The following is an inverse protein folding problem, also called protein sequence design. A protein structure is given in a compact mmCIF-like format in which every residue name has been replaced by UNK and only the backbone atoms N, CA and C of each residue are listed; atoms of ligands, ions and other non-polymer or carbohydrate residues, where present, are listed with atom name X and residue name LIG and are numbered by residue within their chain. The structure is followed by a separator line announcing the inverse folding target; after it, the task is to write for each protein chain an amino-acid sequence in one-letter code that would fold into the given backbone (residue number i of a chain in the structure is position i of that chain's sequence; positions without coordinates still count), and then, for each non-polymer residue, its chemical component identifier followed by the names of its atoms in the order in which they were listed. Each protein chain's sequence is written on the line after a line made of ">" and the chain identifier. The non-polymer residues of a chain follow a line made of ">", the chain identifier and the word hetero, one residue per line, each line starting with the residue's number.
data_IF_407386837832
#
_entry.id   IF_407386837832
#
_cell.length_a   1.000
_cell.length_b   1.000
_cell.length_c   1.000
_cell.angle_alpha   90.00
_cell.angle_beta   90.00
_cell.angle_gamma   90.00
#
_symmetry.space_group_name_H-M   'P 1'
#
loop_
_entity.id
_entity.type
_entity.pdbx_description
1 polymer ?
#
# COMPACT_ATOMS: atom_id res chain seq x y z
N UNK A 1 -11.13 9.47 11.86
CA UNK A 1 -9.64 9.57 12.19
C UNK A 1 -9.24 9.61 11.13
N UNK A 2 -7.60 10.30 10.83
CA UNK A 2 -6.90 10.46 9.73
C UNK A 2 -5.74 9.98 10.13
N UNK A 3 -5.25 8.72 9.67
CA UNK A 3 -3.95 7.93 9.91
C UNK A 3 -2.79 8.61 9.00
N UNK A 4 -1.61 8.91 9.42
CA UNK A 4 -0.64 9.59 8.81
C UNK A 4 0.21 8.18 8.32
N UNK A 5 0.54 8.67 7.06
CA UNK A 5 0.81 8.05 6.29
C UNK A 5 2.51 7.84 6.01
N UNK A 6 3.29 6.69 6.50
CA UNK A 6 4.86 6.37 6.57
C UNK A 6 5.22 5.39 5.36
N UNK A 7 6.34 5.83 5.32
CA UNK A 7 7.27 4.82 3.81
C UNK A 7 8.13 3.90 4.17
N UNK A 8 8.52 2.68 3.64
CA UNK A 8 9.75 2.03 3.65
C UNK A 8 10.49 3.34 2.77
N UNK A 9 12.26 2.51 2.42
CA UNK A 9 12.82 2.96 1.56
C UNK A 9 11.88 2.25 0.55
N UNK A 10 11.93 0.74 0.11
CA UNK A 10 11.70 -0.32 -0.24
C UNK A 10 10.41 0.52 -1.01
N UNK A 11 9.81 0.99 -0.30
CA UNK A 11 7.70 1.91 -1.14
C UNK A 11 8.39 2.81 -1.68
N UNK A 12 9.10 3.47 -1.36
CA UNK A 12 9.99 4.72 -1.92
C UNK A 12 9.95 4.73 -3.10
N UNK A 13 10.80 3.90 -3.54
CA UNK A 13 11.66 3.24 -4.76
C UNK A 13 10.39 2.37 -5.56
N UNK A 14 9.42 1.70 -5.63
CA UNK A 14 8.31 1.34 -6.04
C UNK A 14 7.33 2.45 -6.34
N UNK A 15 7.34 3.56 -5.50
CA UNK A 15 6.52 4.87 -6.46
C UNK A 15 7.67 5.34 -7.23
N UNK A 16 8.45 5.24 -7.14
CA UNK A 16 9.81 6.08 -8.36
C UNK A 16 9.64 5.04 -9.57
N UNK A 17 9.39 4.09 -9.49
CA UNK A 17 9.34 2.89 -10.35
C UNK A 17 8.25 3.31 -11.33
N UNK A 18 7.20 3.76 -10.56
CA UNK A 18 5.59 3.15 -10.90
C UNK A 18 5.38 5.07 -11.53
N UNK A 19 6.04 5.59 -11.02
CA UNK A 19 5.74 7.25 -11.51
C UNK A 19 6.75 7.44 -12.55
N UNK A 20 7.95 6.91 -13.25
CA UNK A 20 9.08 6.78 -14.22
C UNK A 20 8.03 5.89 -15.60
N UNK A 21 7.83 4.56 -15.48
CA UNK A 21 7.27 3.75 -15.98
C UNK A 21 6.01 3.12 -16.09
N UNK A 22 5.15 3.57 -15.47
CA UNK A 22 3.76 3.20 -15.31
C UNK A 22 3.03 4.49 -14.62
N UNK A 23 2.80 5.35 -15.46
CA UNK A 23 2.07 6.61 -14.81
C UNK A 23 0.47 6.37 -14.50
N UNK A 24 -0.74 5.47 -14.85
CA UNK A 24 -1.50 5.18 -14.63
C UNK A 24 -1.95 4.29 -12.93
N UNK A 25 -0.66 3.44 -13.16
CA UNK A 25 -0.59 2.51 -11.66
C UNK A 25 -0.35 3.46 -10.82
N UNK A 26 1.04 4.62 -10.89
CA UNK A 26 1.47 5.52 -9.84
C UNK A 26 -0.06 6.61 -9.66
N UNK A 27 -0.75 7.12 -10.31
CA UNK A 27 -2.15 7.68 -9.88
C UNK A 27 -2.94 6.51 -9.35
N UNK A 28 -3.33 5.60 -9.89
CA UNK A 28 -3.91 4.56 -8.91
C UNK A 28 -3.41 4.50 -7.34
N UNK A 29 -2.32 4.17 -7.12
CA UNK A 29 -1.36 4.21 -6.08
C UNK A 29 -1.23 5.32 -5.20
N UNK A 30 -1.19 6.47 -5.66
CA UNK A 30 -1.68 7.87 -4.37
C UNK A 30 -2.94 7.64 -4.54
N UNK A 31 -3.90 7.83 -5.31
CA UNK A 31 -5.85 7.49 -5.13
C UNK A 31 -5.65 6.24 -3.87
N UNK A 32 -5.06 5.49 -3.63
CA UNK A 32 -5.47 4.59 -2.70
C UNK A 32 -4.63 4.68 -1.52
N UNK A 33 -3.69 5.38 -1.57
CA UNK A 33 -2.88 5.81 -0.20
C UNK A 33 -3.93 7.51 0.37
N UNK A 34 -4.72 7.92 -0.47
CA UNK A 34 -5.52 9.14 0.01
C UNK A 34 -6.85 8.32 0.62
N UNK A 35 -6.94 6.80 0.27
CA UNK A 35 -8.27 6.08 1.24
C UNK A 35 -7.71 5.53 2.29
N UNK A 36 -6.30 5.10 2.10
CA UNK A 36 -5.55 4.54 3.27
C UNK A 36 -5.28 5.39 4.56
N UNK A 37 -5.44 6.53 4.00
CA UNK A 37 -5.22 7.66 5.59
C UNK A 37 -6.79 7.86 6.30
N UNK A 38 -7.94 7.70 5.83
CA UNK A 38 -9.42 7.93 6.54
C UNK A 38 -9.82 6.14 6.65
N UNK A 39 -9.53 4.89 5.42
CA UNK A 39 -10.13 3.65 5.74
C UNK A 39 -8.74 2.79 5.26
N UNK A 40 -7.94 2.41 6.43
CA UNK A 40 -6.95 1.41 5.97
C UNK A 40 -7.42 0.18 5.98
N UNK A 41 -9.17 -0.60 6.64
CA UNK A 41 -8.80 -1.64 6.26
C UNK A 41 -10.27 -1.67 5.30
N UNK A 42 -10.86 -0.97 4.95
CA UNK A 42 -11.67 -1.13 3.84
C UNK A 42 -11.54 0.10 2.75
N UNK A 43 -12.26 -0.32 1.72
CA UNK A 43 -12.24 0.67 0.36
C UNK A 43 -11.87 0.22 -0.91
N UNK A 44 -11.01 0.77 -2.45
CA UNK A 44 -10.94 0.41 -2.77
C UNK A 44 -9.28 -0.39 -3.33
N UNK A 45 -9.60 -1.32 -4.07
CA UNK A 45 -8.04 -2.29 -4.86
C UNK A 45 -8.25 -3.91 -3.15
N UNK A 46 -9.74 -4.01 -2.94
CA UNK A 46 -9.50 -5.11 -2.33
C UNK A 46 -8.78 -5.40 -1.08
N UNK A 47 -8.84 -4.30 -0.35
CA UNK A 47 -7.61 -4.63 0.73
C UNK A 47 -8.32 -6.28 1.41
N UNK A 48 -7.20 -6.90 1.69
CA UNK A 48 -6.94 -7.75 2.59
C UNK A 48 -5.90 -8.27 3.50
N UNK A 49 -5.98 -8.61 4.15
CA UNK A 49 -4.67 -9.31 5.39
C UNK A 49 -4.11 -10.25 4.69
N UNK A 50 -3.14 -10.11 5.36
CA UNK A 50 -1.94 -11.68 4.46
C UNK A 50 -1.96 -12.45 5.94
N UNK A 51 -1.43 -13.34 5.07
CA UNK A 51 -1.03 -14.70 5.66
C UNK A 51 0.50 -15.33 5.90
N UNK A 52 0.40 -16.42 6.79
CA UNK A 52 2.02 -16.70 7.23
C UNK A 52 2.95 -15.42 7.82
N UNK A 53 3.88 -15.91 7.45
CA UNK A 53 4.70 -14.67 7.29
C UNK A 53 4.67 -13.48 7.31
N UNK A 54 3.79 -13.22 6.66
CA UNK A 54 3.18 -11.95 6.62
C UNK A 54 1.72 -11.38 7.10
N UNK A 55 2.14 -11.97 8.29
CA UNK A 55 0.39 -12.08 8.85
C UNK A 55 1.18 -10.29 9.62
N UNK A 56 0.03 -9.63 9.84
CA UNK A 56 -0.26 -8.45 10.50
C UNK A 56 0.21 -7.45 9.09
N UNK A 57 0.35 -7.59 7.91
CA UNK A 57 0.38 -6.93 6.76
C UNK A 57 -0.96 -6.98 6.04
N UNK A 58 -1.54 -6.07 5.28
CA UNK A 58 -2.30 -6.06 4.38
C UNK A 58 -2.04 -5.85 2.77
N UNK A 59 -2.75 -5.61 1.73
CA UNK A 59 -2.21 -5.88 0.50
C UNK A 59 -3.89 -4.77 -0.35
N UNK A 60 -3.51 -4.00 -1.00
CA UNK A 60 -4.33 -3.70 -2.21
C UNK A 60 -3.74 -3.52 -3.52
N UNK A 61 -4.45 -4.04 -4.18
CA UNK A 61 -4.58 -4.11 -5.60
C UNK A 61 -3.99 -2.51 -6.24
N UNK A 62 -3.09 -2.37 -6.98
CA UNK A 62 -2.61 -1.12 -7.66
C UNK A 62 -3.77 -1.84 -9.00
N UNK A 63 -2.69 -2.58 -9.74
CA UNK A 63 -2.78 -3.31 -10.75
C UNK A 63 -2.67 -4.80 -10.86
N UNK A 64 -2.91 -5.57 -11.80
CA UNK A 64 -2.64 -6.83 -12.04
C UNK A 64 -1.01 -7.10 -11.78
N UNK A 65 -0.34 -6.43 -11.79
CA UNK A 65 1.08 -6.66 -11.71
C UNK A 65 2.06 -6.00 -10.48
N UNK A 66 0.79 -5.05 -9.62
CA UNK A 66 1.21 -4.06 -8.95
C UNK A 66 0.31 -3.91 -7.10
N UNK A 67 1.15 -4.16 -6.52
CA UNK A 67 -0.04 -4.61 -4.99
C UNK A 67 0.70 -3.55 -3.77
N UNK A 68 -0.13 -2.72 -3.46
CA UNK A 68 0.58 -1.70 -2.20
C UNK A 68 0.61 -2.57 -0.94
N UNK A 69 1.79 -2.93 -0.22
CA UNK A 69 1.35 -3.58 1.07
C UNK A 69 1.93 -2.79 2.14
N UNK A 70 1.01 -2.97 2.73
CA UNK A 70 1.31 -1.72 4.16
C UNK A 70 0.88 -2.47 5.57
N UNK A 71 1.15 -2.09 6.44
CA UNK A 71 0.84 -2.20 8.05
C UNK A 71 -0.15 -1.18 8.63
N UNK A 72 -0.76 -1.29 9.53
CA UNK A 72 -1.53 -0.73 10.55
C UNK A 72 -0.99 -0.56 11.61
N UNK A 73 -0.56 0.61 12.10
CA UNK A 73 -0.38 0.72 13.83
C UNK A 73 -1.67 1.78 14.64
N UNK A 74 -2.70 1.26 14.94
CA UNK A 74 -4.01 2.04 15.52
C UNK A 74 -3.90 2.54 16.82
N UNK A 75 -2.37 2.45 17.24
CA UNK A 75 -2.11 2.85 18.58
C UNK A 75 -1.47 4.53 18.17
N UNK A 76 -0.37 3.84 17.12
CA UNK A 76 0.16 5.19 17.03
C UNK A 76 -0.70 6.01 15.79
N UNK A 77 -1.71 5.72 14.85
CA UNK A 77 -2.62 6.23 14.26
C UNK A 77 -1.51 6.00 13.27
N UNK A 78 -0.84 5.73 12.58
CA UNK A 78 0.09 5.26 11.53
C UNK A 78 -0.11 4.02 10.29
N UNK A 79 -0.63 4.39 9.19
CA UNK A 79 0.20 3.53 8.18
C UNK A 79 1.65 3.49 7.52
N UNK A 80 2.33 2.28 7.98
CA UNK A 80 3.34 2.21 6.96
C UNK A 80 3.46 1.25 5.94
N UNK A 81 3.71 2.18 4.92
CA UNK A 81 3.76 1.37 3.47
C UNK A 81 5.15 1.09 3.46
N UNK A 82 4.60 -0.45 2.69
CA UNK A 82 5.91 -1.44 2.73
C UNK A 82 6.87 -1.57 1.72
N UNK A 83 5.58 -1.81 0.40
CA UNK A 83 5.95 -1.79 -1.00
C UNK A 83 5.10 -1.27 -1.78
N UNK A 84 5.14 -0.97 -3.33
CA UNK A 84 4.39 -0.52 -4.24
C UNK A 84 4.38 -1.05 -5.76
N UNK A 85 5.59 -1.67 -5.70
CA UNK A 85 5.59 -2.34 -6.82
C UNK A 85 6.18 -3.47 -7.18
N UNK A 86 5.31 -4.37 -7.89
CA UNK A 86 5.56 -5.91 -8.31
C UNK A 86 4.32 -6.34 -7.25
N UNK A 87 4.35 -7.47 -7.56
CA UNK A 87 3.63 -8.53 -6.23
C UNK A 87 4.41 -9.20 -4.74
N UNK A 88 3.64 -9.28 -3.90
CA UNK A 88 4.49 -9.89 -2.95
C UNK A 88 4.35 -11.25 -3.50
N UNK A 89 5.35 -12.43 -2.48
CA UNK A 89 5.08 -13.99 -2.80
C UNK A 89 4.27 -14.28 -1.59
N UNK A 90 3.66 -15.09 -1.69
CA UNK A 90 2.52 -15.78 -0.88
C UNK A 90 3.72 -16.88 -0.29
#
# INVERSE_FOLDING_TARGET
>A
MTYKIEYTLNAREGFRKLFKSEPKAYNKAISLLNELAEHPYSGTGKPEPLRGDRSGQWSRRITKKHRLVYEVHDTEVIVLVLSAYGHYED
#
